data_IF_808613154766
#
_entry.id   IF_808613154766
#
_cell.length_a   1.000
_cell.length_b   1.000
_cell.length_c   1.000
_cell.angle_alpha   90.00
_cell.angle_beta   90.00
_cell.angle_gamma   90.00
#
_symmetry.space_group_name_H-M   'P 1'
#
loop_
_entity.id
_entity.type
_entity.pdbx_description
1 polymer ?
#
# COMPACT_ATOMS: atom_id res chain seq x y z
N UNK A 1 3.27 0.57 -27.67
CA UNK A 1 4.59 1.12 -27.18
C UNK A 1 4.58 2.52 -26.63
N UNK A 2 3.68 3.60 -26.70
CA UNK A 2 3.15 4.50 -25.63
C UNK A 2 2.36 4.14 -24.32
N UNK A 3 2.33 2.93 -23.91
CA UNK A 3 1.88 2.33 -23.02
C UNK A 3 3.15 2.32 -21.84
N UNK A 4 4.01 1.68 -22.10
CA UNK A 4 5.36 1.51 -21.26
C UNK A 4 5.90 2.65 -20.85
N UNK A 5 5.98 3.74 -21.56
CA UNK A 5 6.80 5.12 -21.59
C UNK A 5 5.97 6.12 -20.47
N UNK A 6 4.17 5.20 -20.79
CA UNK A 6 3.15 6.44 -20.07
C UNK A 6 3.71 5.60 -18.15
N UNK A 7 3.54 4.32 -18.58
CA UNK A 7 3.64 3.96 -17.05
C UNK A 7 4.96 4.09 -16.51
N UNK A 8 6.32 4.13 -17.48
CA UNK A 8 7.57 4.71 -16.61
C UNK A 8 7.76 6.39 -16.23
N UNK A 9 6.78 7.05 -16.81
CA UNK A 9 6.69 8.32 -16.49
C UNK A 9 5.81 8.46 -15.14
N UNK A 10 4.79 8.17 -15.24
CA UNK A 10 3.41 7.87 -14.16
C UNK A 10 4.33 7.03 -12.45
N UNK A 11 5.62 6.04 -12.61
CA UNK A 11 6.48 5.57 -11.37
C UNK A 11 7.09 6.93 -11.19
N UNK A 12 7.85 7.12 -12.40
CA UNK A 12 8.91 8.51 -12.20
C UNK A 12 8.56 9.48 -11.44
N UNK A 13 6.62 10.28 -12.01
CA UNK A 13 6.74 11.29 -11.69
C UNK A 13 5.86 11.34 -9.96
N UNK A 14 5.64 10.10 -9.54
CA UNK A 14 5.30 9.99 -7.94
C UNK A 14 6.05 9.39 -7.22
N UNK A 15 7.39 8.90 -7.51
CA UNK A 15 8.67 8.37 -6.64
C UNK A 15 9.22 9.88 -5.71
N UNK A 16 8.58 10.55 -4.59
CA UNK A 16 9.01 11.45 -4.23
C UNK A 16 10.03 10.68 -2.88
N UNK A 17 11.33 10.97 -3.04
CA UNK A 17 12.30 10.39 -2.37
C UNK A 17 11.73 10.28 -0.68
N UNK A 18 11.51 9.01 -0.19
CA UNK A 18 11.16 8.97 0.78
C UNK A 18 12.17 8.67 1.71
N UNK A 19 12.79 9.53 3.24
CA UNK A 19 13.60 9.35 3.40
C UNK A 19 13.98 8.02 4.19
N UNK A 20 15.50 7.68 4.37
CA UNK A 20 15.48 6.17 4.94
C UNK A 20 14.38 6.12 5.84
N UNK A 21 14.82 7.06 7.24
CA UNK A 21 14.45 6.89 8.04
C UNK A 21 12.68 6.36 8.25
N UNK A 22 11.97 7.48 7.24
CA UNK A 22 10.26 7.11 6.82
C UNK A 22 10.20 5.10 6.38
N UNK A 23 11.49 5.05 5.62
CA UNK A 23 11.49 4.06 4.94
C UNK A 23 11.15 2.70 6.25
N UNK A 24 12.01 2.69 6.73
CA UNK A 24 12.83 1.99 8.32
C UNK A 24 11.02 2.05 8.57
N UNK A 25 10.90 2.97 9.44
CA UNK A 25 9.57 2.94 10.00
C UNK A 25 8.47 2.29 9.54
N UNK A 26 8.09 2.31 8.15
CA UNK A 26 7.01 2.06 7.27
C UNK A 26 7.31 0.48 7.12
N UNK A 27 8.91 -0.10 6.92
CA UNK A 27 9.45 -1.80 7.02
C UNK A 27 8.63 -2.36 8.44
N UNK A 28 9.32 -1.72 9.83
CA UNK A 28 9.50 -2.23 10.25
C UNK A 28 7.48 -2.20 10.81
N UNK A 29 6.75 -1.00 10.74
CA UNK A 29 5.35 -1.00 10.99
C UNK A 29 4.98 -2.17 9.97
N UNK A 30 5.03 -2.03 8.67
CA UNK A 30 4.44 -3.26 7.82
C UNK A 30 4.81 -5.06 8.75
N UNK A 31 5.86 -5.27 8.80
CA UNK A 31 6.31 -6.45 9.76
C UNK A 31 5.29 -6.64 10.89
N UNK A 32 4.80 -5.13 11.57
CA UNK A 32 4.11 -5.52 12.78
C UNK A 32 2.53 -5.74 12.33
N UNK A 33 2.18 -5.92 11.04
CA UNK A 33 0.74 -6.25 10.60
C UNK A 33 -0.34 -5.08 10.66
N UNK A 34 0.83 -3.82 10.45
CA UNK A 34 0.18 -2.25 10.01
C UNK A 34 -0.39 -2.34 8.59
N UNK A 35 -1.11 -1.20 8.27
CA UNK A 35 -1.80 -1.12 7.03
C UNK A 35 -1.29 0.42 6.27
N UNK A 36 -1.24 0.75 5.25
CA UNK A 36 -0.47 1.95 4.87
C UNK A 36 -1.64 2.28 3.82
N UNK A 37 -1.87 3.44 3.99
CA UNK A 37 -2.75 4.41 2.60
C UNK A 37 -1.78 4.86 1.87
N UNK A 38 -1.54 4.49 0.08
CA UNK A 38 -0.45 4.90 -0.62
C UNK A 38 -1.71 5.67 -1.80
N UNK A 39 -0.83 6.72 -2.29
CA UNK A 39 -1.42 7.34 -3.14
C UNK A 39 -1.74 6.54 -4.83
N UNK A 40 -2.99 6.75 -5.84
CA UNK A 40 -2.69 6.18 -6.97
C UNK A 40 -2.94 7.44 -7.73
N UNK A 41 -3.74 6.74 -9.35
CA UNK A 41 -3.69 8.49 -10.37
C UNK A 41 -5.16 9.12 -9.65
N UNK A 42 -6.31 8.33 -9.12
CA UNK A 42 -7.29 8.71 -8.59
C UNK A 42 -7.94 8.76 -7.59
N UNK A 43 -7.40 7.87 -6.43
CA UNK A 43 -7.34 7.83 -4.83
C UNK A 43 -5.99 7.36 -4.40
N UNK A 44 -6.66 7.08 -2.71
CA UNK A 44 -5.79 6.27 -1.94
C UNK A 44 -6.30 4.78 -2.37
N UNK A 45 -5.47 3.98 -2.36
CA UNK A 45 -5.09 2.12 -2.06
C UNK A 45 -5.08 2.33 -0.26
N UNK A 46 -5.42 1.24 -0.03
CA UNK A 46 -4.92 0.68 1.34
C UNK A 46 -4.35 -0.49 1.06
N UNK A 47 -2.97 -1.00 1.32
CA UNK A 47 -2.49 -1.97 1.72
C UNK A 47 -1.90 -2.81 3.05
N UNK A 48 -0.93 -4.11 2.60
CA UNK A 48 -0.32 -4.59 3.71
C UNK A 48 0.68 -5.71 3.51
N UNK A 49 1.03 -6.27 4.16
CA UNK A 49 1.82 -7.60 3.58
C UNK A 49 0.85 -8.85 3.59
N UNK A 50 1.05 -9.16 2.56
CA UNK A 50 0.54 -10.73 1.85
C UNK A 50 0.38 -11.57 2.70
N UNK A 51 1.77 -12.04 3.16
CA UNK A 51 1.96 -13.39 4.34
C UNK A 51 1.31 -13.09 5.51
N UNK A 52 1.40 -11.88 6.31
CA UNK A 52 0.39 -12.12 7.55
C UNK A 52 -1.05 -11.62 7.32
N UNK A 53 -1.97 -12.49 7.55
CA UNK A 53 -3.01 -12.80 7.51
C UNK A 53 -4.13 -12.20 8.29
N UNK A 54 -3.50 -12.07 10.05
CA UNK A 54 -3.97 -10.46 10.51
C UNK A 54 -4.08 -9.66 9.97
N UNK A 55 -2.98 -9.07 9.05
CA UNK A 55 -3.30 -7.70 8.14
C UNK A 55 -3.99 -7.88 7.10
N UNK A 56 -4.01 -8.79 6.84
CA UNK A 56 -5.05 -8.87 5.39
C UNK A 56 -7.03 -9.48 6.10
N UNK A 57 -7.03 -9.79 7.11
CA UNK A 57 -7.96 -9.94 7.97
C UNK A 57 -8.41 -8.10 8.22
N UNK A 58 -7.73 -7.10 8.89
CA UNK A 58 -7.72 -5.77 9.06
C UNK A 58 -8.68 -5.03 7.36
N UNK A 59 -7.42 -5.63 6.22
CA UNK A 59 -7.63 -4.74 5.30
C UNK A 59 -9.19 -5.20 4.79
N UNK A 60 -9.47 -6.58 5.07
CA UNK A 60 -10.46 -7.06 4.51
C UNK A 60 -11.56 -6.59 4.95
N UNK A 61 -11.64 -6.39 6.53
CA UNK A 61 -12.74 -5.47 7.20
C UNK A 61 -13.08 -3.92 7.28
N UNK A 62 -12.01 -3.72 6.94
CA UNK A 62 -11.77 -1.94 6.73
C UNK A 62 -12.23 -1.97 4.80
N UNK A 63 -12.07 -2.48 3.99
CA UNK A 63 -12.83 -2.57 2.59
C UNK A 63 -14.04 -3.02 2.49
N UNK A 64 -14.39 -3.77 3.59
CA UNK A 64 -15.99 -4.72 2.82
C UNK A 64 -16.86 -4.08 3.98
N UNK A 65 -16.72 -3.61 4.73
CA UNK A 65 -17.18 -2.46 6.04
C UNK A 65 -18.38 -4.38 6.48
N UNK A 66 -17.49 -4.37 7.62
CA UNK A 66 -18.69 -5.07 8.92
C UNK A 66 -19.19 -6.20 8.50
N UNK A 67 -19.04 -7.22 7.47
CA UNK A 67 -19.73 -8.45 7.24
C UNK A 67 -18.35 -9.54 7.09
N UNK A 68 -17.42 -9.85 7.20
CA UNK A 68 -16.92 -11.34 6.73
C UNK A 68 -16.40 -12.12 8.29
N UNK A 69 -16.99 -12.48 9.02
CA UNK A 69 -16.09 -13.47 9.91
C UNK A 69 -15.72 -15.05 8.77
N UNK A 70 -13.96 -14.62 9.30
CA UNK A 70 -13.48 -15.78 8.42
C UNK A 70 -13.76 -16.77 8.94
#
# INVERSE_FOLDING_TARGET
>A
MTDALQTAFYIMLFSRIIAASAQRKLSVYLKKGGLVAYPTESCYGLGCLPTLAKALGKLAHLKKGRNTRV
#
